data_IF_320404373001
#
_entry.id   IF_320404373001
#
_cell.length_a   1.000
_cell.length_b   1.000
_cell.length_c   1.000
_cell.angle_alpha   90.00
_cell.angle_beta   90.00
_cell.angle_gamma   90.00
#
_symmetry.space_group_name_H-M   'P 1'
#
loop_
_entity.id
_entity.type
_entity.pdbx_description
1 polymer ?
#
# COMPACT_ATOMS: atom_id res chain seq x y z
N UNK A 1 -3.69 -14.73 14.93
CA UNK A 1 -4.89 -13.67 14.08
C UNK A 1 -4.92 -14.86 13.09
N UNK A 2 -6.48 -15.51 12.84
CA UNK A 2 -6.45 -16.04 11.80
C UNK A 2 -6.31 -15.13 10.54
N UNK A 3 -6.00 -16.11 9.17
CA UNK A 3 -6.20 -15.21 7.88
C UNK A 3 -7.05 -15.09 7.42
N UNK A 4 -8.12 -14.19 7.37
CA UNK A 4 -9.39 -13.85 6.55
C UNK A 4 -9.66 -14.44 5.50
N UNK A 5 -10.79 -14.98 5.48
CA UNK A 5 -11.49 -15.22 4.56
C UNK A 5 -11.96 -14.42 3.52
N UNK A 6 -11.98 -14.35 2.34
CA UNK A 6 -12.67 -12.80 1.49
C UNK A 6 -12.55 -13.71 -0.22
N UNK A 7 -13.89 -13.56 -0.46
CA UNK A 7 -14.16 -14.06 -2.12
C UNK A 7 -13.50 -13.24 -3.36
N UNK A 8 -12.76 -12.00 -3.02
CA UNK A 8 -12.49 -10.90 -3.39
C UNK A 8 -10.91 -10.38 -3.30
N UNK A 9 -10.10 -9.61 -4.00
CA UNK A 9 -9.35 -8.78 -3.22
C UNK A 9 -9.79 -7.22 -3.23
N UNK A 10 -11.33 -7.38 -3.65
CA UNK A 10 -11.84 -5.89 -3.38
C UNK A 10 -12.39 -6.24 -2.24
N UNK A 11 -13.01 -7.45 -1.31
CA UNK A 11 -13.36 -7.52 -0.50
C UNK A 11 -12.54 -7.39 0.67
N UNK A 12 -11.13 -8.29 0.68
CA UNK A 12 -10.03 -8.06 1.55
C UNK A 12 -9.64 -6.66 1.65
N UNK A 13 -9.84 -6.12 0.55
CA UNK A 13 -9.44 -4.75 0.89
C UNK A 13 -10.52 -3.57 1.93
N UNK A 14 -11.95 -3.69 1.69
CA UNK A 14 -12.84 -3.43 2.18
C UNK A 14 -12.91 -3.85 4.26
N UNK A 15 -12.49 -5.04 4.05
CA UNK A 15 -11.78 -5.99 5.10
C UNK A 15 -11.18 -5.04 5.97
N UNK A 16 -9.76 -5.38 5.61
CA UNK A 16 -8.33 -4.26 5.74
C UNK A 16 -9.07 -2.57 6.16
N UNK A 17 -9.61 -2.13 5.64
CA UNK A 17 -10.08 -0.67 5.95
C UNK A 17 -10.79 -0.35 6.66
N UNK A 18 -11.64 -1.40 7.43
CA UNK A 18 -12.68 -1.49 8.56
C UNK A 18 -11.49 -1.82 10.07
N UNK A 19 -10.79 -2.35 9.41
CA UNK A 19 -9.44 -3.20 10.82
C UNK A 19 -8.48 -1.65 11.26
N UNK A 20 -8.33 -1.43 10.25
CA UNK A 20 -7.38 0.13 9.93
C UNK A 20 -8.61 1.02 11.13
N UNK A 21 -9.55 1.73 10.48
CA UNK A 21 -9.97 2.26 11.69
C UNK A 21 -10.49 1.96 13.00
N UNK A 22 -10.99 0.29 13.22
CA UNK A 22 -11.28 -0.32 14.52
C UNK A 22 -9.79 0.14 15.28
N UNK A 23 -8.65 -0.15 14.67
CA UNK A 23 -7.48 0.24 15.21
C UNK A 23 -7.03 1.54 16.27
N UNK A 24 -8.00 2.38 15.21
CA UNK A 24 -7.99 3.62 16.19
C UNK A 24 -8.96 3.81 17.61
N UNK A 25 -9.96 2.32 18.08
CA UNK A 25 -10.82 2.31 19.39
C UNK A 25 -10.25 1.65 20.35
N UNK A 26 -9.09 1.34 20.19
CA UNK A 26 -8.34 0.50 21.95
C UNK A 26 -7.53 1.31 22.35
N UNK A 27 -7.85 1.04 23.67
CA UNK A 27 -6.95 1.82 25.14
C UNK A 27 -6.24 0.82 25.13
N UNK A 28 -4.64 1.46 25.32
CA UNK A 28 -3.90 0.47 25.54
C UNK A 28 -2.66 0.60 26.83
N UNK A 29 -3.70 -0.52 27.80
CA UNK A 29 -3.09 -0.29 28.94
C UNK A 29 -4.19 0.54 30.07
N UNK A 30 -3.37 0.90 31.04
CA UNK A 30 -4.20 1.99 31.94
C UNK A 30 -4.35 3.00 31.55
N UNK A 31 -4.20 3.62 29.98
CA UNK A 31 -4.76 4.52 29.59
C UNK A 31 -5.87 5.54 29.44
N UNK A 32 -6.06 6.76 29.66
CA UNK A 32 -7.62 7.15 29.78
C UNK A 32 -7.90 7.84 28.48
N UNK A 33 -6.86 7.63 27.32
CA UNK A 33 -7.90 7.82 25.75
C UNK A 33 -7.28 6.93 25.02
N UNK A 34 -8.18 7.03 23.81
CA UNK A 34 -8.30 5.58 22.84
C UNK A 34 -6.71 5.89 21.91
N UNK A 35 -6.25 5.00 21.02
CA UNK A 35 -5.44 5.53 19.93
C UNK A 35 -5.79 6.48 19.39
N UNK A 36 -6.89 6.66 18.28
CA UNK A 36 -6.93 7.96 17.54
C UNK A 36 -7.00 9.31 18.18
N UNK A 37 -7.71 9.14 19.79
CA UNK A 37 -7.63 10.76 20.84
C UNK A 37 -6.42 10.89 20.73
N UNK A 38 -5.76 9.84 21.10
CA UNK A 38 -3.87 10.24 21.31
C UNK A 38 -3.18 10.87 20.16
N UNK A 39 -3.43 9.78 18.69
CA UNK A 39 -3.20 10.65 17.64
C UNK A 39 -3.46 11.50 17.41
N UNK A 40 -5.09 12.35 17.39
CA UNK A 40 -5.48 13.03 17.39
C UNK A 40 -4.85 14.46 17.86
N UNK A 41 -4.33 14.59 19.20
CA UNK A 41 -3.55 15.38 19.64
C UNK A 41 -2.19 15.60 19.50
N UNK A 42 -1.48 14.37 18.98
CA UNK A 42 -0.14 14.28 18.41
C UNK A 42 -0.36 15.09 16.67
N UNK A 43 -1.36 14.94 16.30
CA UNK A 43 -1.26 14.98 14.03
C UNK A 43 -0.68 16.56 14.08
N UNK A 44 -1.29 17.55 14.94
CA UNK A 44 -1.09 19.05 14.42
C UNK A 44 0.70 19.31 15.25
N UNK A 45 1.21 18.46 15.78
CA UNK A 45 2.90 18.34 15.91
C UNK A 45 3.57 17.77 14.69
N UNK A 46 3.21 17.13 14.03
CA UNK A 46 4.13 15.96 12.99
C UNK A 46 3.99 17.36 11.88
N UNK A 47 5.31 17.53 11.30
CA UNK A 47 5.71 17.78 10.11
C UNK A 47 4.44 17.30 8.70
N UNK A 48 3.92 18.44 8.10
CA UNK A 48 2.99 18.01 6.78
C UNK A 48 3.67 16.99 5.97
N UNK A 49 2.47 16.10 5.57
CA UNK A 49 3.42 14.82 4.36
C UNK A 49 3.66 15.99 3.34
N UNK A 50 5.01 15.39 2.66
CA UNK A 50 4.91 16.13 1.32
C UNK A 50 4.24 16.25 0.18
N UNK A 51 3.98 17.37 0.14
CA UNK A 51 2.70 17.53 -1.32
C UNK A 51 3.18 16.61 -2.87
N UNK A 52 4.77 16.24 -2.91
CA UNK A 52 5.12 15.69 -3.82
C UNK A 52 4.49 13.61 -3.29
N UNK A 53 3.70 13.18 -3.73
CA UNK A 53 3.72 11.71 -4.32
C UNK A 53 5.15 10.61 -4.27
N UNK A 54 5.11 9.95 -2.91
CA UNK A 54 6.18 9.25 -2.65
C UNK A 54 6.07 7.84 -3.80
N UNK A 55 7.23 7.68 -4.58
CA UNK A 55 7.06 6.80 -5.98
C UNK A 55 7.28 5.48 -4.48
N UNK A 56 6.47 4.58 -5.06
CA UNK A 56 6.75 3.40 -3.99
C UNK A 56 7.03 1.98 -4.95
N UNK A 57 6.66 1.98 -6.28
CA UNK A 57 6.95 1.38 -7.14
C UNK A 57 8.16 0.98 -7.70
N UNK A 58 9.02 0.22 -8.77
CA UNK A 58 10.16 0.19 -8.87
C UNK A 58 10.00 0.29 -10.50
N UNK A 59 11.05 1.10 -10.86
CA UNK A 59 11.47 1.36 -11.96
C UNK A 59 12.40 0.70 -12.96
N UNK A 60 11.57 -0.25 -13.72
CA UNK A 60 12.92 -0.83 -14.87
C UNK A 60 13.25 -0.60 -15.64
N UNK A 61 14.37 -0.72 -16.88
CA UNK A 61 14.88 -0.28 -17.71
C UNK A 61 14.70 -1.75 -18.54
N UNK A 62 13.65 -2.77 -18.87
CA UNK A 62 14.43 -4.21 -19.41
C UNK A 62 14.32 -3.90 -20.96
N UNK A 63 15.37 -4.54 -21.35
CA UNK A 63 15.33 -4.99 -22.79
C UNK A 63 14.00 -5.71 -23.26
N UNK A 64 13.43 -5.74 -24.44
CA UNK A 64 12.39 -6.01 -25.26
C UNK A 64 13.55 -6.59 -26.36
N UNK A 65 12.80 -8.25 -25.85
CA UNK A 65 13.76 -9.75 -26.77
C UNK A 65 13.01 -9.97 -28.06
N UNK A 66 13.33 -10.92 -28.87
CA UNK A 66 12.89 -11.21 -29.82
C UNK A 66 11.59 -11.51 -30.07
N UNK A 67 10.94 -11.98 -29.37
CA UNK A 67 9.23 -11.88 -29.29
C UNK A 67 8.66 -10.95 -29.06
N UNK A 68 9.04 -9.61 -29.03
CA UNK A 68 8.53 -8.36 -28.49
C UNK A 68 7.96 -8.51 -26.95
N UNK A 69 9.06 -9.40 -25.75
CA UNK A 69 8.21 -9.36 -24.83
C UNK A 69 9.45 -8.95 -23.79
N UNK A 70 9.29 -8.12 -22.97
CA UNK A 70 10.66 -7.93 -21.11
C UNK A 70 10.00 -9.02 -20.53
N UNK A 71 11.18 -9.04 -19.25
CA UNK A 71 10.91 -9.66 -18.29
C UNK A 71 10.68 -8.99 -16.95
N UNK A 72 10.00 -8.76 -16.39
CA UNK A 72 10.19 -8.61 -14.92
C UNK A 72 9.77 -9.10 -13.71
N UNK A 73 10.88 -9.00 -13.43
CA UNK A 73 10.80 -10.30 -12.31
C UNK A 73 10.89 -11.80 -12.36
N UNK A 74 9.66 -12.25 -12.10
CA UNK A 74 9.45 -13.84 -12.60
C UNK A 74 8.21 -13.43 -13.44
N UNK A 75 7.52 -12.82 -14.37
CA UNK A 75 7.14 -12.52 -15.33
C UNK A 75 7.17 -11.85 -16.54
N UNK A 76 6.57 -12.26 -17.80
CA UNK A 76 6.73 -11.65 -18.82
C UNK A 76 5.93 -10.75 -19.54
N UNK A 77 6.22 -10.12 -19.68
CA UNK A 77 4.65 -9.11 -20.39
C UNK A 77 4.99 -8.45 -21.64
N UNK A 78 3.78 -8.76 -22.61
CA UNK A 78 4.28 -8.17 -24.03
C UNK A 78 4.02 -6.23 -23.95
N UNK A 79 5.39 -6.09 -24.97
CA UNK A 79 5.40 -4.61 -24.79
C UNK A 79 4.73 -4.09 -26.26
N UNK A 80 3.89 -3.27 -26.03
CA UNK A 80 3.55 -2.27 -27.09
C UNK A 80 4.70 -1.35 -28.12
N UNK A 81 5.18 -1.03 -27.35
CA UNK A 81 6.70 0.23 -27.16
C UNK A 81 7.63 0.46 -26.00
N UNK A 82 8.76 0.69 -26.55
CA UNK A 82 9.88 0.59 -25.58
C UNK A 82 9.82 1.45 -24.45
N UNK A 83 8.59 1.81 -23.63
CA UNK A 83 8.53 2.08 -22.57
C UNK A 83 9.44 2.21 -21.29
N UNK A 84 9.32 3.41 -20.32
CA UNK A 84 9.68 2.03 -19.00
C UNK A 84 8.62 1.54 -17.96
N UNK A 85 9.12 0.20 -17.78
CA UNK A 85 8.09 -0.53 -17.02
C UNK A 85 7.53 -0.08 -15.51
N UNK A 86 7.02 -0.16 -14.59
CA UNK A 86 6.87 0.31 -13.74
C UNK A 86 6.33 -1.44 -12.92
N UNK A 87 7.28 -1.69 -11.91
CA UNK A 87 7.43 -3.42 -11.40
C UNK A 87 6.96 -3.15 -9.68
#
# INVERSE_FOLDING_TARGET
>A
MPVPEADSPAELNAMIDKWDADDESPRIGGRSRTVGEHFAIERPLLTPLPDEPFETGRWLTPWVDRYSQISVRTNRYSSVDGGKVVA
#
